data_IF_864334268959
#
_entry.id   IF_864334268959
#
_cell.length_a   1.000
_cell.length_b   1.000
_cell.length_c   1.000
_cell.angle_alpha   90.00
_cell.angle_beta   90.00
_cell.angle_gamma   90.00
#
_symmetry.space_group_name_H-M   'P 1'
#
loop_
_entity.id
_entity.type
_entity.pdbx_description
1 polymer ?
#
# COMPACT_ATOMS: atom_id res chain seq x y z
N UNK A 1 34.56 -32.72 -58.19
CA UNK A 1 34.38 -31.67 -57.64
C UNK A 1 33.02 -30.75 -57.26
N UNK A 2 32.78 -30.90 -56.05
CA UNK A 2 31.33 -29.85 -55.75
C UNK A 2 32.52 -28.52 -55.46
N UNK A 3 31.42 -27.11 -55.14
CA UNK A 3 30.54 -26.99 -54.81
C UNK A 3 29.09 -26.06 -55.14
N UNK A 4 28.07 -25.92 -54.64
CA UNK A 4 27.47 -24.78 -54.21
C UNK A 4 25.99 -25.17 -54.04
N UNK A 5 24.98 -24.96 -52.71
CA UNK A 5 23.77 -25.18 -52.19
C UNK A 5 22.79 -24.18 -52.75
N UNK A 6 22.00 -24.09 -52.41
CA UNK A 6 20.97 -23.10 -52.18
C UNK A 6 19.64 -23.61 -51.54
N UNK A 7 18.48 -23.71 -50.82
CA UNK A 7 18.06 -22.88 -49.76
C UNK A 7 17.08 -23.96 -49.03
N UNK A 8 17.42 -23.82 -47.69
CA UNK A 8 16.80 -24.98 -46.97
C UNK A 8 15.49 -23.57 -46.34
N UNK A 9 14.43 -23.76 -47.08
CA UNK A 9 13.16 -23.41 -46.38
C UNK A 9 12.85 -22.90 -45.04
N UNK A 10 12.82 -22.33 -43.81
CA UNK A 10 12.69 -21.81 -42.94
C UNK A 10 10.99 -22.62 -42.18
N UNK A 11 10.86 -23.72 -41.42
CA UNK A 11 9.06 -24.24 -41.69
C UNK A 11 8.98 -23.20 -40.32
N UNK A 12 7.75 -22.37 -40.54
CA UNK A 12 6.78 -21.75 -39.68
C UNK A 12 6.63 -22.86 -38.69
N UNK A 13 7.21 -22.91 -37.65
CA UNK A 13 6.54 -23.03 -35.99
C UNK A 13 5.41 -22.09 -36.08
N UNK A 14 4.51 -22.80 -36.06
CA UNK A 14 2.75 -22.30 -35.55
C UNK A 14 3.15 -22.11 -33.86
N UNK A 15 3.06 -21.10 -33.47
CA UNK A 15 2.77 -21.24 -32.01
C UNK A 15 1.51 -21.32 -31.53
N UNK A 16 1.20 -22.80 -31.10
CA UNK A 16 -0.69 -22.29 -31.41
C UNK A 16 -1.00 -21.77 -30.01
N UNK A 17 -1.50 -20.80 -30.02
CA UNK A 17 -2.74 -19.99 -28.86
C UNK A 17 -3.26 -21.07 -27.95
N UNK A 18 -3.67 -20.83 -26.82
CA UNK A 18 -4.45 -21.84 -26.20
C UNK A 18 -6.00 -21.26 -25.92
N UNK A 19 -6.54 -21.82 -26.89
CA UNK A 19 -8.18 -21.01 -26.92
C UNK A 19 -8.48 -22.23 -25.62
N UNK A 20 -8.49 -21.09 -24.62
CA UNK A 20 -9.30 -21.40 -23.86
C UNK A 20 -10.38 -19.95 -23.95
N UNK A 21 -11.27 -20.35 -25.04
CA UNK A 21 -12.50 -19.18 -24.74
C UNK A 21 -13.69 -19.73 -23.89
N UNK A 22 -13.75 -19.50 -22.81
CA UNK A 22 -15.12 -19.37 -21.97
C UNK A 22 -16.34 -19.96 -22.68
N UNK A 23 -16.78 -20.34 -22.07
CA UNK A 23 -18.50 -20.31 -23.47
C UNK A 23 -19.33 -19.63 -23.23
N UNK A 24 -19.08 -18.83 -22.26
CA UNK A 24 -19.70 -18.02 -21.84
C UNK A 24 -18.80 -16.66 -21.17
N UNK A 25 -19.46 -15.35 -21.67
CA UNK A 25 -18.50 -13.89 -20.90
C UNK A 25 -18.32 -14.02 -19.36
N UNK A 26 -17.61 -13.84 -18.79
CA UNK A 26 -17.66 -13.98 -17.51
C UNK A 26 -18.49 -12.69 -17.08
N UNK A 27 -19.34 -13.09 -15.75
CA UNK A 27 -19.85 -11.87 -15.04
C UNK A 27 -19.43 -10.78 -15.11
N UNK A 28 -19.53 -9.52 -15.38
CA UNK A 28 -18.98 -8.08 -14.64
C UNK A 28 -19.77 -7.45 -14.15
N UNK A 29 -18.77 -6.84 -13.43
CA UNK A 29 -19.35 -5.71 -12.08
C UNK A 29 -18.73 -4.29 -12.68
N UNK A 30 -20.05 -3.40 -13.07
CA UNK A 30 -19.76 -2.17 -13.68
C UNK A 30 -19.06 -1.17 -12.15
N UNK A 31 -18.55 -0.20 -12.76
CA UNK A 31 -17.62 0.40 -11.66
C UNK A 31 -18.17 2.46 -12.14
N UNK A 32 -19.34 2.60 -12.70
CA UNK A 32 -19.54 4.09 -12.86
C UNK A 32 -20.21 4.68 -11.79
N UNK A 33 -19.55 5.43 -11.12
CA UNK A 33 -19.90 6.42 -9.73
C UNK A 33 -21.73 6.58 -9.67
N UNK A 34 -22.52 6.52 -10.78
CA UNK A 34 -24.00 6.88 -10.90
C UNK A 34 -24.75 5.23 -10.17
N UNK A 35 -24.22 4.74 -10.45
CA UNK A 35 -24.30 3.27 -9.64
C UNK A 35 -24.47 2.86 -8.47
N UNK A 36 -23.42 3.51 -7.73
CA UNK A 36 -23.47 3.54 -6.27
C UNK A 36 -23.59 4.75 -5.22
N UNK A 37 -24.25 5.91 -5.90
CA UNK A 37 -24.72 7.27 -5.62
C UNK A 37 -25.93 6.73 -4.42
N UNK A 38 -25.63 5.89 -3.50
CA UNK A 38 -27.10 5.57 -2.27
C UNK A 38 -26.35 6.22 -0.88
N UNK A 39 -27.60 5.55 -0.19
CA UNK A 39 -26.61 6.00 1.27
C UNK A 39 -24.87 5.69 1.32
N UNK A 40 -24.58 6.41 2.59
CA UNK A 40 -23.14 5.75 2.81
C UNK A 40 -23.18 4.53 3.58
N UNK A 41 -22.31 3.68 3.16
CA UNK A 41 -22.77 2.11 3.57
C UNK A 41 -22.35 2.06 5.57
N UNK A 42 -23.08 0.85 5.94
CA UNK A 42 -21.87 0.70 7.53
C UNK A 42 -20.82 0.50 7.13
N UNK A 43 -19.73 0.99 7.87
CA UNK A 43 -18.43 0.52 8.17
C UNK A 43 -18.13 0.62 9.62
N UNK A 44 -18.26 -0.15 10.34
CA UNK A 44 -17.51 -0.77 11.50
C UNK A 44 -16.02 0.52 11.65
N UNK A 45 -15.89 1.20 12.82
CA UNK A 45 -14.94 1.98 13.34
C UNK A 45 -13.76 0.73 12.98
N UNK A 46 -12.75 0.66 12.74
CA UNK A 46 -11.82 -0.26 12.78
C UNK A 46 -10.99 -0.23 14.44
N UNK A 47 -10.51 -1.40 14.60
CA UNK A 47 -9.80 -2.21 15.53
C UNK A 47 -8.73 -3.14 15.83
N UNK A 48 -7.84 -1.95 16.05
CA UNK A 48 -6.36 -2.82 16.23
C UNK A 48 -6.36 -4.05 16.94
N UNK A 49 -6.09 -5.56 16.18
CA UNK A 49 -5.81 -6.66 16.69
C UNK A 49 -4.38 -7.00 16.68
N UNK A 50 -3.78 -6.21 16.16
CA UNK A 50 -1.95 -6.09 16.52
C UNK A 50 -1.05 -5.93 15.71
N UNK A 51 -0.02 -5.93 15.38
CA UNK A 51 0.76 -5.21 14.50
C UNK A 51 2.15 -6.18 14.52
N UNK A 52 3.08 -5.51 13.47
CA UNK A 52 4.37 -6.50 13.33
C UNK A 52 5.21 -5.30 12.35
N UNK A 53 6.66 -5.74 12.33
CA UNK A 53 7.75 -5.01 11.88
C UNK A 53 8.20 -5.76 10.85
N UNK A 54 8.43 -4.82 10.14
CA UNK A 54 9.53 -5.27 9.23
C UNK A 54 10.82 -4.81 9.35
N UNK A 55 11.79 -4.92 9.02
CA UNK A 55 13.35 -4.64 9.65
C UNK A 55 14.05 -3.83 8.32
N UNK A 56 15.38 -3.28 8.06
CA UNK A 56 16.12 -3.08 7.59
C UNK A 56 16.44 -4.08 6.24
N UNK A 57 16.68 -5.25 6.15
CA UNK A 57 16.89 -6.68 6.14
C UNK A 57 15.30 -7.24 5.26
N UNK A 58 14.13 -6.62 5.41
CA UNK A 58 13.09 -6.99 4.87
C UNK A 58 12.36 -8.29 6.00
N UNK A 59 13.42 -8.79 7.34
CA UNK A 59 13.23 -9.35 7.89
C UNK A 59 11.33 -9.12 9.13
N UNK A 60 10.82 -10.00 8.87
CA UNK A 60 9.45 -9.90 9.70
C UNK A 60 9.85 -10.35 11.54
N UNK A 61 8.92 -9.26 12.21
CA UNK A 61 9.09 -9.06 13.74
C UNK A 61 7.85 -8.65 14.33
N UNK A 62 7.34 -9.96 15.12
CA UNK A 62 5.90 -9.87 15.96
C UNK A 62 5.69 -8.42 16.90
N UNK A 63 6.25 -7.58 16.52
CA UNK A 63 6.60 -6.29 17.67
C UNK A 63 5.95 -5.27 17.02
N UNK A 64 6.38 -3.59 17.52
CA UNK A 64 6.63 -2.77 17.52
C UNK A 64 7.87 -2.10 16.85
N UNK A 65 9.12 -2.72 16.88
CA UNK A 65 10.29 -2.13 17.09
C UNK A 65 10.12 -1.26 15.71
N UNK A 66 10.02 -1.24 14.35
CA UNK A 66 9.84 -0.14 13.47
C UNK A 66 8.99 1.08 13.44
N UNK A 67 8.48 1.15 14.42
CA UNK A 67 7.21 1.89 15.17
C UNK A 67 8.12 3.64 15.58
N UNK A 68 8.00 4.53 14.57
CA UNK A 68 8.13 5.94 15.02
C UNK A 68 7.45 6.78 15.63
N UNK A 69 7.98 8.13 15.75
CA UNK A 69 7.10 8.73 16.43
C UNK A 69 7.08 10.02 16.09
N UNK A 70 5.84 10.76 15.51
CA UNK A 70 5.39 12.23 15.23
C UNK A 70 6.06 12.99 16.12
N UNK A 71 7.28 13.81 15.34
CA UNK A 71 8.19 14.95 16.10
C UNK A 71 7.96 15.96 15.08
N UNK A 72 6.93 16.74 14.86
CA UNK A 72 6.95 18.25 14.04
C UNK A 72 7.92 19.24 14.56
N UNK A 73 8.02 19.90 13.84
CA UNK A 73 9.19 21.51 13.90
C UNK A 73 8.49 22.24 15.29
N UNK A 74 9.54 22.71 16.33
CA UNK A 74 8.57 23.36 17.52
C UNK A 74 7.88 24.71 17.27
N UNK A 75 6.67 24.53 17.97
CA UNK A 75 5.49 25.90 17.72
C UNK A 75 5.93 27.51 17.34
N UNK A 76 7.30 27.09 17.90
CA UNK A 76 8.18 28.57 18.36
C UNK A 76 9.21 28.87 16.84
N UNK A 77 9.49 27.73 16.32
CA UNK A 77 10.57 27.97 15.76
C UNK A 77 10.18 28.52 13.89
N UNK A 78 11.85 28.30 12.83
CA UNK A 78 10.88 28.76 11.69
C UNK A 78 10.50 27.76 11.37
N UNK A 79 9.80 28.30 9.89
CA UNK A 79 9.09 27.20 8.89
C UNK A 79 9.68 26.45 8.66
N UNK A 80 9.25 25.11 8.31
CA UNK A 80 9.75 24.11 8.52
C UNK A 80 10.99 23.96 6.77
N UNK A 81 12.52 23.84 6.59
CA UNK A 81 12.80 23.98 5.53
C UNK A 81 13.76 23.02 5.51
N UNK A 82 12.72 21.61 4.89
CA UNK A 82 13.57 19.95 4.95
C UNK A 82 13.83 20.18 3.60
N UNK A 83 15.43 19.84 3.98
CA UNK A 83 15.78 19.43 2.18
C UNK A 83 15.61 17.68 1.79
N UNK A 84 14.16 17.94 1.11
CA UNK A 84 13.84 16.57 0.63
C UNK A 84 14.74 15.75 -0.56
N UNK A 85 15.79 16.29 -0.66
CA UNK A 85 16.87 15.60 -1.55
C UNK A 85 18.01 15.06 -1.02
N UNK A 86 18.47 15.53 0.05
CA UNK A 86 19.85 15.26 0.95
C UNK A 86 19.56 13.56 1.10
N UNK A 87 20.92 13.19 0.86
CA UNK A 87 21.04 12.08 0.80
C UNK A 87 21.08 11.07 -0.19
N UNK A 88 20.06 11.33 -1.67
CA UNK A 88 19.52 11.17 -2.47
C UNK A 88 20.78 10.57 -3.58
N UNK A 89 21.14 9.91 -4.21
CA UNK A 89 21.10 8.56 -3.90
C UNK A 89 22.06 7.83 -3.02
N UNK A 90 23.02 8.51 -2.47
CA UNK A 90 24.11 7.97 -1.92
C UNK A 90 23.53 7.17 -0.21
N UNK A 91 22.42 7.64 0.00
CA UNK A 91 21.94 7.17 1.39
C UNK A 91 20.86 6.58 1.20
N UNK A 92 20.47 6.32 -0.09
CA UNK A 92 19.13 5.42 -0.48
C UNK A 92 18.82 3.84 -0.65
N UNK A 93 18.13 3.00 0.48
CA UNK A 93 17.99 1.55 0.01
C UNK A 93 16.76 1.63 0.04
N UNK A 94 16.26 1.45 -1.38
CA UNK A 94 15.51 1.08 -1.55
C UNK A 94 15.16 -0.62 -1.35
N UNK A 95 13.63 -1.49 -1.03
CA UNK A 95 13.06 -2.54 -0.86
C UNK A 95 13.21 -2.99 -2.85
N UNK A 96 13.49 -4.11 -3.23
CA UNK A 96 13.56 -4.91 -3.92
C UNK A 96 12.04 -4.70 -4.61
N UNK A 97 11.68 -4.21 -5.66
CA UNK A 97 10.29 -4.53 -5.94
C UNK A 97 10.05 -5.38 -7.07
N UNK A 98 11.22 -6.55 -7.25
CA UNK A 98 10.96 -7.77 -8.22
C UNK A 98 10.72 -8.87 -7.09
N UNK A 99 11.01 -8.84 -5.53
CA UNK A 99 10.07 -9.93 -4.59
C UNK A 99 8.86 -9.73 -4.76
N UNK A 100 7.75 -10.56 -5.20
CA UNK A 100 6.44 -10.51 -4.96
C UNK A 100 6.26 -11.50 -3.41
N UNK A 101 6.21 -10.30 -2.43
CA UNK A 101 5.85 -10.32 -1.41
C UNK A 101 4.26 -10.81 -0.78
N UNK A 102 3.27 -10.73 -1.66
CA UNK A 102 2.21 -11.08 -1.64
C UNK A 102 1.11 -10.70 -0.42
N UNK A 103 0.58 -11.64 -0.01
CA UNK A 103 0.03 -11.39 2.00
C UNK A 103 0.95 -12.50 2.58
N UNK A 104 2.14 -12.88 2.60
CA UNK A 104 2.91 -13.44 3.48
C UNK A 104 3.03 -13.06 4.29
N UNK A 105 3.50 -11.98 4.81
CA UNK A 105 3.53 -10.97 5.97
C UNK A 105 2.67 -10.89 7.14
N UNK A 106 1.66 -10.69 6.12
CA UNK A 106 0.20 -10.71 7.10
C UNK A 106 -0.47 -12.32 7.15
N UNK A 107 0.05 -13.16 6.43
CA UNK A 107 -0.16 -14.46 6.80
C UNK A 107 0.69 -15.14 7.50
N UNK A 108 1.68 -14.71 7.89
CA UNK A 108 2.26 -14.66 9.06
C UNK A 108 1.75 -14.65 10.56
N UNK A 109 1.64 -13.26 10.90
CA UNK A 109 1.05 -12.71 11.63
C UNK A 109 -0.41 -13.60 11.92
N UNK A 110 -0.91 -13.64 11.07
CA UNK A 110 -2.64 -14.42 11.24
C UNK A 110 -2.26 -15.97 11.48
N UNK A 111 -0.97 -16.89 11.42
CA UNK A 111 -0.61 -17.98 11.73
C UNK A 111 -0.28 -18.25 13.21
N UNK A 112 0.67 -17.14 13.50
CA UNK A 112 0.99 -16.45 14.96
C UNK A 112 -0.17 -15.98 15.80
N UNK A 113 -1.44 -15.47 15.30
CA UNK A 113 -2.11 -15.30 16.43
C UNK A 113 -3.53 -15.88 16.14
N UNK A 114 -3.77 -16.99 14.93
CA UNK A 114 -4.57 -17.70 15.10
C UNK A 114 -5.69 -18.60 16.54
N UNK A 115 -4.75 -18.59 17.18
CA UNK A 115 -5.27 -19.36 18.68
C UNK A 115 -5.90 -17.96 19.72
N UNK A 116 -5.56 -16.80 19.31
CA UNK A 116 -6.32 -15.69 20.15
C UNK A 116 -7.29 -15.21 19.46
N UNK A 117 -7.60 -15.48 18.18
CA UNK A 117 -8.72 -15.32 17.37
C UNK A 117 -9.74 -16.12 17.82
N UNK A 118 -9.11 -17.09 18.11
CA UNK A 118 -10.20 -18.08 18.90
C UNK A 118 -11.98 -17.47 19.49
N UNK A 119 -11.85 -16.33 20.01
CA UNK A 119 -13.03 -16.18 20.52
C UNK A 119 -14.17 -15.95 19.28
N UNK A 120 -14.09 -16.15 18.35
CA UNK A 120 -14.84 -16.71 17.30
C UNK A 120 -14.20 -17.32 16.25
N UNK A 121 -14.12 -18.77 16.20
CA UNK A 121 -13.21 -19.67 15.00
C UNK A 121 -14.30 -19.25 13.58
N UNK A 122 -14.99 -19.08 13.74
CA UNK A 122 -16.41 -18.74 13.13
C UNK A 122 -16.26 -17.51 12.08
N UNK A 123 -15.35 -15.98 12.82
CA UNK A 123 -15.59 -15.02 12.99
C UNK A 123 -14.64 -15.20 11.32
N UNK A 124 -13.41 -15.66 11.22
CA UNK A 124 -12.56 -15.67 10.45
C UNK A 124 -12.88 -16.40 8.96
N UNK A 125 -13.98 -17.47 9.13
CA UNK A 125 -14.08 -18.34 7.98
C UNK A 125 -15.38 -17.59 7.27
N UNK A 126 -15.71 -16.52 7.73
CA UNK A 126 -16.45 -15.35 6.94
C UNK A 126 -15.79 -13.90 6.81
N UNK A 127 -14.70 -14.00 7.04
CA UNK A 127 -13.45 -12.46 6.57
C UNK A 127 -12.70 -12.86 5.37
N UNK A 128 -13.11 -11.40 5.40
CA UNK A 128 -12.15 -10.97 3.99
C UNK A 128 -10.96 -10.35 4.57
N UNK A 129 -9.68 -11.05 3.81
CA UNK A 129 -8.10 -10.64 4.45
C UNK A 129 -7.41 -10.29 3.60
N UNK A 130 -6.78 -9.11 3.64
CA UNK A 130 -6.47 -8.44 2.33
C UNK A 130 -4.94 -7.39 3.10
N UNK A 131 -4.99 -6.61 1.99
CA UNK A 131 -4.18 -5.54 2.44
C UNK A 131 -4.81 -4.08 2.18
N UNK A 132 -4.27 -3.28 3.39
CA UNK A 132 -5.07 -1.96 2.92
C UNK A 132 -5.19 -0.83 1.66
N UNK A 133 -3.65 -1.16 1.19
CA UNK A 133 -3.73 -0.07 -0.36
C UNK A 133 -4.79 -1.20 -0.82
N UNK A 134 -5.20 -2.77 -0.97
CA UNK A 134 -5.94 -3.00 -2.38
C UNK A 134 -7.40 -2.83 -2.07
N UNK A 135 -7.75 -2.83 -0.60
CA UNK A 135 -9.05 -1.64 -0.65
C UNK A 135 -9.02 -0.34 -1.10
N UNK A 136 -8.17 0.46 -0.71
CA UNK A 136 -7.83 1.83 -1.38
C UNK A 136 -8.17 1.05 -2.87
N UNK A 137 -7.65 0.55 -3.60
CA UNK A 137 -7.58 0.62 -4.89
C UNK A 137 -9.14 0.69 -5.32
N UNK A 138 -9.99 -0.50 -4.67
CA UNK A 138 -11.58 -0.74 -4.81
C UNK A 138 -12.03 0.69 -4.51
N UNK A 139 -12.08 1.43 -3.57
CA UNK A 139 -12.49 2.41 -2.98
C UNK A 139 -12.19 4.01 -3.96
N UNK A 140 -11.24 3.49 -4.99
CA UNK A 140 -11.15 4.89 -5.93
C UNK A 140 -11.53 4.36 -7.55
N UNK A 141 -11.71 2.80 -7.51
CA UNK A 141 -12.05 2.39 -8.87
C UNK A 141 -13.01 3.23 -9.50
N UNK A 142 -14.01 3.73 -9.06
CA UNK A 142 -15.08 4.85 -9.54
C UNK A 142 -15.36 5.78 -10.16
N UNK A 143 -13.40 6.48 -9.72
CA UNK A 143 -13.37 7.53 -10.40
C UNK A 143 -11.52 7.58 -10.68
N UNK A 144 -10.81 6.48 -10.83
CA UNK A 144 -9.91 6.18 -11.26
C UNK A 144 -10.24 5.53 -12.97
N UNK A 145 -8.83 6.94 -13.67
CA UNK A 145 -8.83 7.04 -14.78
C UNK A 145 -7.78 6.85 -15.67
N UNK A 146 -6.64 6.36 -15.05
CA UNK A 146 -5.05 6.20 -15.46
C UNK A 146 -4.28 4.99 -15.12
N UNK A 147 -5.04 4.06 -13.96
CA UNK A 147 -4.09 2.98 -13.27
C UNK A 147 -5.27 2.25 -13.14
N UNK A 148 -5.49 1.17 -13.97
CA UNK A 148 -5.80 0.01 -13.64
C UNK A 148 -5.13 -1.37 -12.55
N UNK A 149 -6.16 -2.05 -11.90
CA UNK A 149 -5.65 -3.02 -11.10
C UNK A 149 -6.04 -4.80 -11.28
N UNK A 150 -5.39 -5.41 -11.19
CA UNK A 150 -6.01 -6.73 -10.68
C UNK A 150 -5.66 -7.54 -9.60
N UNK A 151 -6.91 -8.33 -9.07
CA UNK A 151 -6.81 -8.95 -7.88
C UNK A 151 -6.91 -10.54 -7.48
N UNK A 152 -5.94 -11.08 -7.39
CA UNK A 152 -6.53 -12.66 -7.45
C UNK A 152 -7.06 -12.92 -5.89
N UNK A 153 -8.81 -13.81 -6.39
CA UNK A 153 -8.75 -13.82 -5.08
C UNK A 153 -9.39 -15.28 -4.35
N UNK A 154 -8.57 -15.89 -3.21
CA UNK A 154 -8.90 -17.29 -3.15
C UNK A 154 -9.50 -17.18 -2.16
N UNK A 155 -10.59 -18.47 -1.92
CA UNK A 155 -11.24 -19.15 -0.65
C UNK A 155 -10.37 -20.17 -0.09
N UNK A 156 -10.18 -20.00 1.32
CA UNK A 156 -9.49 -21.09 1.90
C UNK A 156 -10.15 -21.21 3.47
N UNK A 157 -10.67 -22.10 3.71
CA UNK A 157 -11.23 -22.43 5.00
C UNK A 157 -12.47 -21.25 5.30
N UNK A 158 -13.29 -20.91 4.43
CA UNK A 158 -14.56 -20.26 4.12
C UNK A 158 -13.86 -18.59 3.91
N UNK A 159 -12.25 -18.56 4.80
CA UNK A 159 -12.05 -16.72 4.53
C UNK A 159 -11.92 -16.74 2.71
N UNK A 160 -12.22 -15.54 2.46
CA UNK A 160 -11.82 -14.79 1.61
C UNK A 160 -10.78 -13.79 1.28
N UNK A 161 -9.13 -14.48 0.68
CA UNK A 161 -8.05 -14.02 0.44
C UNK A 161 -7.97 -12.92 -0.94
N UNK A 162 -7.63 -12.09 -0.36
CA UNK A 162 -7.45 -10.92 -2.16
C UNK A 162 -6.31 -10.59 -1.97
N UNK A 163 -5.32 -10.55 -3.36
CA UNK A 163 -4.03 -10.25 -3.48
C UNK A 163 -3.65 -9.78 -4.55
N UNK A 164 -3.37 -8.60 -4.47
CA UNK A 164 -2.88 -7.61 -5.98
C UNK A 164 -2.12 -8.73 -6.81
N UNK A 165 -2.03 -8.39 -7.91
CA UNK A 165 -1.69 -9.02 -9.39
C UNK A 165 -0.68 -7.64 -10.04
N UNK A 166 0.33 -7.73 -10.05
CA UNK A 166 1.01 -6.44 -11.48
C UNK A 166 0.45 -6.52 -12.00
N UNK A 167 -0.24 -5.73 -12.98
CA UNK A 167 -0.66 -6.05 -14.06
C UNK A 167 0.71 -5.92 -15.22
N UNK A 168 1.03 -6.22 -16.46
CA UNK A 168 1.80 -5.84 -17.28
C UNK A 168 1.90 -4.47 -17.42
N UNK A 169 1.04 -3.45 -17.50
CA UNK A 169 1.33 -1.92 -17.99
C UNK A 169 1.96 -1.33 -16.54
N UNK A 170 1.53 -1.68 -15.58
CA UNK A 170 2.08 -1.20 -14.41
C UNK A 170 3.98 -2.19 -14.31
N UNK A 171 3.84 -3.30 -14.39
CA UNK A 171 5.36 -3.69 -14.45
C UNK A 171 6.04 -3.13 -15.50
N UNK A 172 5.58 -2.74 -16.91
CA UNK A 172 6.38 -1.74 -17.91
C UNK A 172 6.95 -0.42 -17.24
N UNK A 173 5.45 0.05 -16.74
CA UNK A 173 6.01 1.59 -16.08
C UNK A 173 7.36 1.44 -14.98
N UNK A 174 6.95 0.18 -14.01
CA UNK A 174 8.02 0.14 -13.21
C UNK A 174 9.23 0.62 -13.44
N UNK A 175 9.62 -0.78 -14.41
CA UNK A 175 10.70 -0.89 -15.26
C UNK A 175 11.48 0.30 -15.78
N UNK A 176 10.54 1.18 -16.21
CA UNK A 176 10.60 2.71 -17.12
C UNK A 176 11.01 3.55 -16.41
N UNK A 177 10.53 3.28 -15.31
CA UNK A 177 10.63 4.31 -14.37
C UNK A 177 11.21 5.72 -13.99
N UNK A 178 10.78 6.43 -14.86
CA UNK A 178 12.22 8.02 -14.75
C UNK A 178 13.20 8.05 -13.61
N UNK A 179 14.10 8.91 -13.72
CA UNK A 179 14.55 9.44 -12.81
C UNK A 179 14.26 10.20 -11.86
N UNK A 180 13.73 11.12 -12.14
CA UNK A 180 12.95 12.48 -11.43
C UNK A 180 11.61 11.55 -10.47
N UNK A 181 10.83 10.69 -11.05
CA UNK A 181 9.83 9.73 -10.07
C UNK A 181 10.61 9.15 -9.21
N UNK A 182 12.11 8.51 -9.43
CA UNK A 182 12.58 8.17 -8.32
C UNK A 182 12.70 8.78 -7.31
N UNK A 183 13.34 10.07 -7.53
CA UNK A 183 13.68 10.69 -7.05
C UNK A 183 12.33 11.30 -5.90
N UNK A 184 11.58 11.98 -6.58
CA UNK A 184 9.82 11.87 -6.16
C UNK A 184 9.54 10.82 -5.22
N UNK A 185 9.78 9.56 -5.28
CA UNK A 185 9.57 8.86 -4.31
C UNK A 185 10.49 8.59 -2.87
N UNK A 186 11.77 8.86 -2.83
CA UNK A 186 12.78 8.96 -2.03
C UNK A 186 12.50 10.18 -1.05
N UNK A 187 11.78 11.59 -1.99
CA UNK A 187 11.34 12.29 -1.04
C UNK A 187 10.12 12.51 0.01
N UNK A 188 9.25 11.64 -0.48
CA UNK A 188 8.22 11.28 0.39
C UNK A 188 8.94 10.19 2.00
N UNK A 189 9.78 9.46 1.65
CA UNK A 189 10.04 8.71 2.25
C UNK A 189 11.12 9.74 3.51
N UNK A 190 11.50 10.41 3.00
CA UNK A 190 12.67 11.59 3.14
C UNK A 190 11.87 12.44 4.07
N UNK A 191 11.09 12.94 3.93
CA UNK A 191 10.09 13.86 4.38
C UNK A 191 9.45 13.16 5.83
N UNK A 192 9.44 11.74 5.42
CA UNK A 192 9.20 10.80 7.16
C UNK A 192 10.53 11.19 8.01
N UNK A 193 11.74 10.98 7.80
CA UNK A 193 12.38 10.98 8.20
C UNK A 193 12.51 12.32 8.77
N UNK A 194 12.23 13.66 8.46
CA UNK A 194 12.11 14.68 9.05
C UNK A 194 11.03 14.84 10.07
N UNK A 195 9.92 14.04 10.24
CA UNK A 195 8.88 14.37 10.47
C UNK A 195 8.57 13.30 11.78
N UNK A 196 9.54 12.31 11.90
CA UNK A 196 9.50 11.31 12.90
C UNK A 196 10.48 11.12 13.71
N UNK A 197 10.63 10.36 15.50
CA UNK A 197 11.91 9.90 15.92
C UNK A 197 11.82 8.70 16.37
N UNK A 198 12.38 8.00 16.76
CA UNK A 198 12.52 6.80 17.59
C UNK A 198 11.74 6.24 18.21
N UNK A 199 12.14 7.30 19.24
CA UNK A 199 11.24 7.60 20.59
C UNK A 199 10.36 8.72 20.95
N UNK A 200 9.83 8.60 21.80
CA UNK A 200 8.87 9.23 22.16
C UNK A 200 9.24 10.68 22.68
N UNK A 201 9.00 11.73 22.01
CA UNK A 201 9.57 13.42 22.61
C UNK A 201 11.25 13.20 22.39
N UNK A 202 11.50 12.41 20.99
CA UNK A 202 13.11 12.08 20.78
C UNK A 202 13.21 13.96 19.77
N UNK A 203 14.12 14.30 19.04
CA UNK A 203 14.32 14.80 17.57
C UNK A 203 14.45 13.75 16.51
N UNK A 204 13.65 14.40 15.16
CA UNK A 204 14.13 13.45 14.09
C UNK A 204 15.24 13.71 13.78
N UNK A 205 16.20 12.88 13.14
CA UNK A 205 17.80 12.85 12.29
C UNK A 205 17.85 12.24 11.22
N UNK A 206 17.71 13.32 10.25
CA UNK A 206 17.72 13.32 8.66
C UNK A 206 19.34 13.08 8.33
N UNK A 207 20.05 12.39 9.27
CA UNK A 207 21.51 12.25 8.65
C UNK A 207 21.85 10.76 8.37
N UNK A 208 20.81 10.01 9.34
CA UNK A 208 20.92 8.76 8.72
C UNK A 208 20.11 8.16 7.04
N UNK A 209 20.28 7.03 6.72
CA UNK A 209 19.94 6.41 5.68
C UNK A 209 18.38 6.01 5.47
N UNK A 210 17.57 6.36 4.18
CA UNK A 210 16.57 5.81 4.41
C UNK A 210 16.08 4.76 3.68
N UNK A 211 15.53 3.96 4.20
CA UNK A 211 15.93 2.25 4.06
C UNK A 211 14.05 1.99 3.88
N UNK A 212 13.58 1.52 2.71
CA UNK A 212 12.90 1.44 2.26
C UNK A 212 11.98 -0.41 2.35
N UNK A 213 12.67 -0.96 3.09
CA UNK A 213 12.24 -1.98 4.04
C UNK A 213 11.88 -2.52 5.27
N UNK A 214 12.10 -1.03 6.07
CA UNK A 214 11.65 -0.96 7.16
C UNK A 214 10.01 -0.74 7.44
N UNK A 215 9.38 -0.84 7.49
CA UNK A 215 7.68 -0.72 8.24
C UNK A 215 7.73 -1.49 9.37
N UNK A 216 6.55 -0.27 9.63
CA UNK A 216 5.30 -1.02 10.49
C UNK A 216 3.94 -0.66 10.26
N UNK A 217 3.54 -2.05 10.57
CA UNK A 217 2.51 -2.42 9.97
C UNK A 217 1.47 -2.34 11.00
N UNK A 218 0.15 -2.06 11.50
CA UNK A 218 -0.91 -2.12 11.96
C UNK A 218 -1.75 -3.36 11.56
N UNK A 219 -2.41 -4.26 11.95
CA UNK A 219 -3.48 -5.26 11.53
C UNK A 219 -4.87 -4.91 12.45
N UNK A 220 -5.36 -4.91 11.56
CA UNK A 220 -7.31 -4.25 11.90
C UNK A 220 -8.30 -5.12 11.79
N UNK A 221 -9.13 -5.29 12.54
CA UNK A 221 -10.43 -5.37 12.25
C UNK A 221 -11.62 -4.66 12.11
N UNK A 222 -12.30 -4.84 11.05
CA UNK A 222 -13.47 -3.72 10.36
C UNK A 222 -14.44 -4.83 9.79
N UNK A 223 -15.71 -4.12 9.53
CA UNK A 223 -16.68 -4.85 8.78
C UNK A 223 -17.36 -3.39 7.46
N UNK A 224 -17.27 -3.78 6.55
CA UNK A 224 -18.39 -3.17 5.37
C UNK A 224 -19.51 -3.61 5.16
N UNK A 225 -20.23 -2.99 5.32
CA UNK A 225 -21.89 -3.82 5.15
C UNK A 225 -21.58 -4.92 5.87
N UNK A 226 -21.92 -5.81 5.26
CA UNK A 226 -22.34 -7.65 5.75
C UNK A 226 -21.07 -8.45 5.42
N UNK A 227 -20.07 -7.76 4.96
CA UNK A 227 -18.10 -8.11 4.82
C UNK A 227 -17.64 -7.73 5.67
N UNK A 228 -17.12 -8.96 6.74
CA UNK A 228 -16.03 -8.74 7.94
C UNK A 228 -14.28 -8.44 7.51
N UNK A 229 -13.71 -7.63 7.81
CA UNK A 229 -12.30 -7.29 6.70
C UNK A 229 -11.52 -7.73 8.25
N UNK A 230 -10.72 -8.29 7.62
CA UNK A 230 -9.23 -8.33 8.04
C UNK A 230 -7.81 -8.11 7.63
N UNK A 231 -7.80 -6.78 7.81
CA UNK A 231 -6.69 -6.28 6.84
C UNK A 231 -5.25 -5.27 7.64
N UNK A 232 -4.20 -5.66 6.88
CA UNK A 232 -3.10 -4.76 7.48
C UNK A 232 -2.89 -3.50 6.31
N UNK A 233 -1.68 -2.19 7.18
CA UNK A 233 -1.85 -1.09 6.20
C UNK A 233 -0.60 -0.67 7.05
N UNK A 234 0.51 -0.17 6.37
CA UNK A 234 1.50 0.43 7.12
C UNK A 234 1.53 1.95 7.71
N UNK A 235 1.63 2.06 8.42
CA UNK A 235 1.48 3.38 9.24
C UNK A 235 2.68 3.77 9.82
N UNK A 236 2.95 5.58 9.03
CA UNK A 236 3.93 6.28 9.21
C UNK A 236 5.00 6.57 10.70
N UNK A 237 3.62 6.87 11.66
CA UNK A 237 4.24 6.96 13.19
C UNK A 237 2.93 7.28 13.76
N UNK A 238 3.09 6.99 14.80
CA UNK A 238 2.36 7.71 15.95
C UNK A 238 2.30 8.64 16.63
N UNK A 239 1.36 9.74 16.84
CA UNK A 239 1.65 10.92 17.96
C UNK A 239 1.61 10.90 19.26
N UNK A 240 2.82 11.34 20.08
CA UNK A 240 2.37 10.39 21.15
C UNK A 240 1.59 11.63 22.05
N UNK A 241 1.19 12.79 21.60
CA UNK A 241 0.55 13.91 22.09
C UNK A 241 -1.25 14.05 21.56
N UNK A 242 -1.56 12.63 20.73
CA UNK A 242 -2.77 12.52 20.14
C UNK A 242 -3.59 12.58 21.37
N UNK A 243 -5.39 12.89 21.05
CA UNK A 243 -5.96 13.51 22.59
C UNK A 243 -6.51 11.85 22.90
N UNK A 244 -6.52 11.12 22.08
CA UNK A 244 -6.48 9.39 22.31
C UNK A 244 -5.13 8.80 21.89
N UNK A 245 -4.92 8.18 23.14
CA UNK A 245 -3.48 7.39 22.50
C UNK A 245 -3.71 5.62 22.19
N UNK A 246 -5.31 5.02 22.04
CA UNK A 246 -5.62 4.58 21.45
C UNK A 246 -5.12 3.95 20.04
N UNK A 247 -4.75 3.38 19.49
CA UNK A 247 -4.52 2.62 17.78
C UNK A 247 -5.61 2.21 17.72
N UNK A 248 -6.25 2.59 16.51
CA UNK A 248 -5.65 3.24 15.23
C UNK A 248 -5.84 4.60 15.53
N UNK A 249 -6.61 5.44 16.64
CA UNK A 249 -6.53 6.70 16.52
C UNK A 249 -5.70 7.99 16.77
N UNK A 250 -4.09 7.47 17.15
CA UNK A 250 -3.26 7.71 17.67
C UNK A 250 -1.91 7.75 16.61
N UNK A 251 -2.52 7.16 15.74
CA UNK A 251 -1.48 7.33 14.28
C UNK A 251 -1.80 7.99 13.40
N UNK A 252 -0.73 8.74 12.71
CA UNK A 252 -0.29 9.57 11.39
C UNK A 252 0.02 9.80 10.26
N UNK A 253 -0.45 9.09 9.38
CA UNK A 253 -0.13 9.39 8.08
C UNK A 253 0.82 10.80 7.37
N UNK A 254 1.84 10.57 7.00
CA UNK A 254 2.55 11.42 6.28
C UNK A 254 1.94 11.85 4.52
N UNK A 255 2.45 12.97 4.31
CA UNK A 255 2.19 12.79 2.88
C UNK A 255 2.85 14.48 2.39
N UNK A 256 4.00 14.15 1.12
CA UNK A 256 4.39 15.58 0.45
C UNK A 256 3.21 15.97 -0.50
N UNK A 257 3.02 17.11 -1.15
CA UNK A 257 2.37 17.42 -2.03
C UNK A 257 3.42 18.83 -2.79
N UNK A 258 3.10 19.28 -3.74
CA UNK A 258 3.51 20.52 -4.69
C UNK A 258 3.10 21.53 -4.02
N UNK A 259 3.80 22.48 -3.77
CA UNK A 259 3.16 23.98 -3.00
C UNK A 259 1.78 24.45 -4.15
N UNK A 260 1.18 25.05 -3.47
CA UNK A 260 -0.48 25.52 -4.46
C UNK A 260 -0.58 26.84 -3.80
N UNK A 261 -0.53 28.06 -5.12
CA UNK A 261 -0.32 29.17 -5.11
C UNK A 261 -1.50 29.36 -5.80
N UNK A 262 -2.37 28.96 -6.07
CA UNK A 262 -4.10 29.39 -7.10
C UNK A 262 -5.07 28.05 -6.86
N UNK A 263 -6.17 28.99 -6.90
CA UNK A 263 -7.53 28.49 -6.61
C UNK A 263 -7.60 27.17 -7.28
N UNK A 264 -7.29 26.98 -8.73
CA UNK A 264 -7.19 26.04 -9.44
C UNK A 264 -6.28 25.01 -9.16
N UNK A 265 -4.73 25.26 -8.52
CA UNK A 265 -4.59 24.10 -8.22
C UNK A 265 -4.94 23.59 -6.89
N UNK A 266 -5.17 23.89 -6.20
CA UNK A 266 -6.05 23.60 -4.71
C UNK A 266 -7.49 22.99 -5.12
N UNK A 267 -8.10 23.48 -5.95
CA UNK A 267 -9.48 22.24 -6.62
C UNK A 267 -9.00 21.30 -6.86
N UNK A 268 -7.77 20.95 -7.81
CA UNK A 268 -7.53 19.94 -8.41
C UNK A 268 -6.18 19.13 -7.33
N UNK A 269 -6.00 19.38 -6.01
CA UNK A 269 -5.56 18.76 -5.09
C UNK A 269 -6.89 17.80 -4.20
N UNK A 270 -7.95 18.81 -4.06
CA UNK A 270 -9.05 18.78 -3.15
C UNK A 270 -10.02 17.16 -4.73
N UNK A 271 -9.95 17.19 -5.49
CA UNK A 271 -10.67 16.24 -6.22
C UNK A 271 -9.61 15.21 -6.82
N UNK A 272 -8.24 15.07 -6.89
CA UNK A 272 -7.63 13.80 -7.54
C UNK A 272 -6.75 13.07 -6.31
N UNK A 273 -6.28 14.22 -5.06
CA UNK A 273 -5.17 14.05 -4.25
C UNK A 273 -5.66 13.29 -2.98
N UNK A 274 -6.92 14.46 -2.66
CA UNK A 274 -7.41 14.20 -1.10
C UNK A 274 -8.83 13.28 -1.05
N UNK A 275 -9.52 13.34 -2.90
CA UNK A 275 -9.94 11.84 -2.30
C UNK A 275 -9.49 10.11 -2.67
N UNK A 276 -8.14 10.41 -2.63
CA UNK A 276 -7.53 9.03 -2.67
C UNK A 276 -6.67 8.80 -0.93
N UNK A 277 -7.29 10.02 -0.52
CA UNK A 277 -6.54 10.05 1.12
C UNK A 277 -7.49 9.92 1.68
N UNK A 278 -8.97 8.61 1.72
CA UNK A 278 -9.68 8.87 2.17
C UNK A 278 -9.28 8.99 3.68
N UNK A 279 -9.86 10.07 4.58
CA UNK A 279 -9.58 9.61 6.01
C UNK A 279 -10.66 8.51 6.96
N UNK A 280 -9.66 7.54 7.19
CA UNK A 280 -9.94 6.75 7.78
C UNK A 280 -10.59 6.73 9.43
N UNK A 281 -11.61 7.67 9.77
CA UNK A 281 -12.54 8.12 10.87
C UNK A 281 -11.64 9.52 11.71
N UNK A 282 -12.75 10.49 11.18
CA UNK A 282 -12.94 11.08 12.83
C UNK A 282 -14.54 10.50 13.46
#
# INVERSE_FOLDING_TARGET
>A
MEPRGTKRGAGKVEVAEPRNKLPHPAPSLPTDPALYSGPFPFYRRPSQMGCFSLDAQRQYHGDAQALRYYSPPPTNGQCPNFDLRDGYPDRYQPRDEEVREGLDHLLRWLLEHRGRLEGDPSWLAGAIVTWRGHLTKLLTTPYERQEGWQLAASRFQGTLYLSEVETPAARAQRLARPPLLRELMYMGYKFEQYMCADKPGGSPDPSGEVNTNVAFCSVLRSRLGNHPLLFSGEVDCTDPQAPSPQPPTCYVELKTSKEMHSPGQWRSFYRMTVTAGIPLCA
#
